data_IF_842459723578
#
_entry.id   IF_842459723578
#
_cell.length_a   1.000
_cell.length_b   1.000
_cell.length_c   1.000
_cell.angle_alpha   90.00
_cell.angle_beta   90.00
_cell.angle_gamma   90.00
#
_symmetry.space_group_name_H-M   'P 1'
#
loop_
_entity.id
_entity.type
_entity.pdbx_description
1 polymer ?
#
# COMPACT_ATOMS: atom_id res chain seq x y z
N UNK A 1 2.40 25.42 5.25
CA UNK A 1 2.82 24.78 6.57
C UNK A 1 1.83 23.33 6.66
N UNK A 2 2.20 22.51 6.81
CA UNK A 2 1.79 20.82 6.13
C UNK A 2 0.65 20.94 6.99
N UNK A 3 -0.81 20.74 6.66
CA UNK A 3 -1.94 20.30 7.54
C UNK A 3 -1.48 19.54 8.23
N UNK A 4 -2.18 19.01 9.80
CA UNK A 4 -2.18 18.16 11.03
C UNK A 4 -2.96 16.91 10.01
N UNK A 5 -1.71 15.73 10.58
CA UNK A 5 -2.05 14.18 10.38
C UNK A 5 -3.42 14.07 11.45
N UNK A 6 -4.38 13.84 11.02
CA UNK A 6 -5.67 13.61 11.68
C UNK A 6 -5.91 11.78 12.01
N UNK A 7 -4.79 11.17 11.21
CA UNK A 7 -4.61 9.66 11.54
C UNK A 7 -3.97 9.40 12.26
N UNK A 8 -4.37 8.26 13.36
CA UNK A 8 -3.02 7.59 14.39
C UNK A 8 -2.42 6.73 13.49
N UNK A 9 -1.24 6.91 13.46
CA UNK A 9 0.09 6.15 12.31
C UNK A 9 0.86 5.56 13.31
N UNK A 10 0.55 4.19 13.14
CA UNK A 10 2.08 3.25 14.22
C UNK A 10 3.24 3.89 13.79
N UNK A 11 3.70 4.23 12.61
CA UNK A 11 4.35 5.23 11.55
C UNK A 11 4.69 6.52 11.00
N UNK A 12 5.70 7.43 12.09
CA UNK A 12 5.59 8.61 12.05
C UNK A 12 6.68 9.11 10.71
N UNK A 13 5.51 9.23 9.97
CA UNK A 13 5.92 9.80 8.52
C UNK A 13 6.91 11.04 8.50
N UNK A 14 7.70 10.80 8.26
CA UNK A 14 9.23 11.70 8.65
C UNK A 14 9.29 12.14 9.81
N UNK A 15 9.81 11.16 10.58
CA UNK A 15 10.17 11.23 11.66
C UNK A 15 11.26 11.80 11.87
N UNK A 16 11.72 12.42 13.55
CA UNK A 16 12.99 13.51 13.34
C UNK A 16 14.20 12.75 13.01
N UNK A 17 13.92 11.17 13.17
CA UNK A 17 15.67 10.95 12.00
C UNK A 17 15.24 10.70 10.68
N UNK A 18 14.27 10.83 10.22
CA UNK A 18 14.59 10.75 8.49
C UNK A 18 15.45 12.42 8.18
N UNK A 19 16.60 12.20 7.79
CA UNK A 19 16.82 13.36 6.99
C UNK A 19 15.99 14.72 6.32
N UNK A 20 16.18 15.71 6.51
CA UNK A 20 15.17 16.82 5.84
C UNK A 20 15.12 16.97 4.72
N UNK A 21 15.94 16.57 3.49
CA UNK A 21 15.84 16.39 2.24
C UNK A 21 14.86 14.97 1.65
N UNK A 22 14.52 13.95 2.82
CA UNK A 22 13.55 13.00 2.37
C UNK A 22 12.68 13.18 2.91
N UNK A 23 11.84 14.10 3.87
CA UNK A 23 10.88 14.31 4.37
C UNK A 23 9.24 14.49 3.01
N UNK A 24 10.00 15.48 2.48
CA UNK A 24 8.97 16.02 1.30
C UNK A 24 9.25 14.50 0.26
N UNK A 25 10.04 13.88 -0.19
CA UNK A 25 9.25 12.52 -1.03
C UNK A 25 8.84 11.39 -0.61
N UNK A 26 9.57 11.06 1.32
CA UNK A 26 8.52 10.20 1.90
C UNK A 26 6.95 10.53 2.27
N UNK A 27 6.23 11.80 2.24
CA UNK A 27 5.02 12.15 3.08
C UNK A 27 4.40 12.09 1.24
N UNK A 28 5.04 12.35 -0.02
CA UNK A 28 4.12 12.43 -1.30
C UNK A 28 4.29 10.66 -1.47
N UNK A 29 5.16 9.90 -1.18
CA UNK A 29 4.88 8.28 -1.21
C UNK A 29 3.53 8.69 -0.04
N UNK A 30 4.03 8.22 0.89
CA UNK A 30 2.54 8.63 1.87
C UNK A 30 1.07 8.54 1.80
N UNK A 31 1.25 9.85 0.91
CA UNK A 31 -0.10 10.70 0.66
C UNK A 31 -0.82 9.90 -0.56
N UNK A 32 0.27 9.58 -1.73
CA UNK A 32 -0.37 8.51 -2.76
C UNK A 32 -0.26 7.03 -2.25
N UNK A 33 0.06 6.74 -1.27
CA UNK A 33 -0.50 5.43 -0.54
C UNK A 33 -1.78 5.24 -0.02
N UNK A 34 -1.51 5.99 0.92
CA UNK A 34 -3.03 6.57 1.86
C UNK A 34 -4.44 6.57 1.20
N UNK A 35 -4.37 7.39 -0.10
CA UNK A 35 -5.45 8.21 -0.98
C UNK A 35 -5.69 7.08 -1.74
N UNK A 36 -5.16 6.01 -2.22
CA UNK A 36 -5.15 5.11 -2.78
C UNK A 36 -6.27 3.73 -2.05
N UNK A 37 -5.44 3.91 -0.57
CA UNK A 37 -6.11 2.49 0.62
C UNK A 37 -7.67 3.75 0.95
N UNK A 38 -7.44 4.92 0.87
CA UNK A 38 -8.98 5.57 0.92
C UNK A 38 -10.15 5.35 0.14
N UNK A 39 -9.55 5.11 -1.34
CA UNK A 39 -10.77 4.68 -2.52
C UNK A 39 -10.53 3.12 -2.42
N UNK A 40 -10.12 2.50 -1.81
CA UNK A 40 -10.16 1.02 -1.59
C UNK A 40 -11.42 0.81 -0.09
N UNK A 41 -11.19 1.22 0.74
CA UNK A 41 -11.15 0.80 1.84
C UNK A 41 -12.69 1.74 2.62
N UNK A 42 -12.85 3.08 2.07
CA UNK A 42 -13.28 4.05 2.81
C UNK A 42 -14.75 4.95 2.19
N UNK A 43 -15.67 4.44 2.98
CA UNK A 43 -17.18 5.19 2.60
C UNK A 43 -18.18 4.31 2.35
N UNK A 44 -19.13 4.81 1.42
CA UNK A 44 -20.10 3.60 0.60
C UNK A 44 -20.17 3.29 -0.54
N UNK A 45 -19.15 3.35 -1.55
CA UNK A 45 -18.80 3.01 -2.84
C UNK A 45 -19.01 1.44 -2.95
N UNK A 46 -19.50 1.07 -3.60
CA UNK A 46 -19.50 -0.44 -4.47
C UNK A 46 -18.16 -0.74 -4.98
N UNK A 47 -17.92 -1.88 -5.18
CA UNK A 47 -16.64 -2.98 -5.31
C UNK A 47 -16.16 -2.17 -6.87
N UNK A 48 -17.47 -1.86 -7.33
CA UNK A 48 -17.24 -1.68 -9.08
C UNK A 48 -16.57 0.24 -9.06
N UNK A 49 -17.15 0.85 -8.01
CA UNK A 49 -16.97 2.29 -7.95
C UNK A 49 -15.36 2.30 -7.83
N UNK A 50 -14.95 1.56 -6.71
CA UNK A 50 -13.74 1.46 -6.09
C UNK A 50 -12.97 1.26 -7.15
N UNK A 51 -12.84 0.23 -8.00
CA UNK A 51 -11.84 -0.16 -8.75
C UNK A 51 -11.98 0.60 -10.10
N UNK A 52 -13.41 1.20 -10.32
CA UNK A 52 -12.94 2.17 -11.20
C UNK A 52 -11.85 3.69 -11.00
N UNK A 53 -12.18 3.98 -9.81
CA UNK A 53 -11.50 4.92 -8.97
C UNK A 53 -9.95 4.90 -9.12
N UNK A 54 -9.82 3.54 -8.44
CA UNK A 54 -8.71 2.57 -8.35
C UNK A 54 -8.02 2.90 -9.88
N UNK A 55 -8.37 2.68 -10.95
CA UNK A 55 -7.99 2.70 -12.39
C UNK A 55 -7.67 3.95 -12.75
N UNK A 56 -8.70 4.77 -12.53
CA UNK A 56 -8.73 6.07 -12.99
C UNK A 56 -7.46 6.99 -12.04
N UNK A 57 -7.54 6.70 -11.39
CA UNK A 57 -5.79 7.02 -9.90
C UNK A 57 -4.72 6.08 -10.58
N UNK A 58 -4.64 4.63 -11.29
CA UNK A 58 -3.68 4.68 -12.02
C UNK A 58 -3.14 5.19 -13.62
N UNK A 59 -4.33 5.39 -14.42
CA UNK A 59 -4.13 6.29 -15.04
C UNK A 59 -3.16 7.73 -14.96
N UNK A 60 -3.62 8.10 -13.85
CA UNK A 60 -3.32 9.31 -13.42
C UNK A 60 -1.72 9.36 -12.99
N UNK A 61 -1.53 8.27 -12.22
CA UNK A 61 0.42 8.05 -11.92
C UNK A 61 1.10 7.73 -13.44
N UNK A 62 0.17 7.31 -14.13
CA UNK A 62 1.31 6.92 -15.57
C UNK A 62 1.31 8.25 -16.44
N UNK A 63 0.29 9.57 -16.26
CA UNK A 63 0.36 11.09 -17.09
C UNK A 63 1.36 11.78 -16.52
N UNK A 64 1.65 11.46 -14.55
CA UNK A 64 2.53 12.46 -13.99
C UNK A 64 3.80 11.71 -14.37
N UNK A 65 3.99 10.60 -14.47
CA UNK A 65 4.97 9.63 -14.54
C UNK A 65 5.51 10.00 -15.87
N UNK A 66 5.37 10.53 -16.83
CA UNK A 66 5.56 10.95 -18.17
C UNK A 66 5.16 12.25 -17.88
N UNK A 67 5.56 12.88 -16.91
CA UNK A 67 5.20 14.28 -17.50
C UNK A 67 4.36 15.42 -17.49
N UNK A 68 2.95 14.67 -17.65
CA UNK A 68 2.07 16.03 -17.42
C UNK A 68 1.43 16.30 -16.47
N UNK A 69 0.73 17.35 -16.39
CA UNK A 69 0.29 17.83 -15.14
C UNK A 69 -0.90 16.96 -14.31
N UNK A 70 -0.48 17.28 -13.24
CA UNK A 70 -1.69 16.61 -12.37
C UNK A 70 -3.08 16.53 -12.58
N UNK A 71 -3.91 15.56 -12.67
CA UNK A 71 -5.63 16.17 -12.59
C UNK A 71 -6.25 16.64 -11.93
N UNK A 72 -6.78 17.62 -11.56
CA UNK A 72 -7.61 18.55 -10.73
C UNK A 72 -8.45 17.17 -9.18
N UNK A 73 -9.03 16.14 -9.74
CA UNK A 73 -9.58 15.56 -8.44
C UNK A 73 -8.24 15.30 -7.36
N UNK A 74 -6.90 15.30 -8.11
CA UNK A 74 -6.03 14.38 -7.10
C UNK A 74 -4.71 15.41 -7.02
N UNK A 75 -4.49 16.32 -7.37
CA UNK A 75 -3.98 17.37 -7.67
C UNK A 75 -2.77 17.26 -6.02
N UNK A 76 -3.28 17.67 -5.47
CA UNK A 76 -2.81 17.54 -4.22
C UNK A 76 -2.02 16.59 -3.49
N UNK A 77 -1.77 15.55 -4.14
CA UNK A 77 -1.34 14.20 -3.84
C UNK A 77 -0.22 13.98 -5.46
N UNK A 78 -0.69 14.23 -6.41
CA UNK A 78 0.14 13.65 -7.93
C UNK A 78 1.34 14.97 -8.23
N UNK A 79 0.46 16.50 -7.43
CA UNK A 79 1.79 17.37 -7.70
C UNK A 79 3.13 16.87 -6.68
N UNK A 80 2.91 16.91 -5.39
CA UNK A 80 4.09 16.47 -4.68
C UNK A 80 4.62 14.86 -4.98
N UNK A 81 3.39 14.04 -5.76
CA UNK A 81 4.57 12.87 -6.33
C UNK A 81 5.29 13.18 -7.75
N UNK A 82 4.60 13.83 -8.42
CA UNK A 82 5.00 14.44 -9.78
C UNK A 82 6.73 14.61 -9.30
N UNK A 83 7.20 15.44 -8.00
CA UNK A 83 8.02 16.23 -7.94
C UNK A 83 9.14 15.28 -7.35
N UNK A 84 8.49 14.39 -6.58
CA UNK A 84 9.52 13.60 -6.09
C UNK A 84 9.81 12.07 -6.95
N UNK A 85 8.78 11.85 -8.26
CA UNK A 85 9.49 10.95 -9.25
C UNK A 85 10.38 11.63 -9.70
N UNK A 86 10.32 13.00 -10.26
CA UNK A 86 11.22 13.54 -11.21
C UNK A 86 12.65 13.53 -10.43
N UNK A 87 12.80 14.58 -8.76
CA UNK A 87 13.75 14.90 -8.48
C UNK A 87 14.20 13.43 -8.12
N UNK A 88 14.20 12.16 -7.38
CA UNK A 88 14.60 10.94 -7.38
C UNK A 88 14.68 9.86 -7.98
N UNK A 89 14.23 9.93 -9.27
CA UNK A 89 13.68 9.38 -10.43
C UNK A 89 13.34 7.96 -9.73
N UNK A 90 12.35 8.44 -9.15
CA UNK A 90 11.47 6.64 -8.41
C UNK A 90 10.82 5.99 -9.57
N UNK A 91 11.47 4.50 -8.75
CA UNK A 91 10.90 3.33 -10.12
C UNK A 91 9.33 3.23 -9.66
N UNK A 92 8.41 3.80 -10.47
CA UNK A 92 7.24 3.75 -10.92
C UNK A 92 6.50 2.69 -10.75
N UNK A 93 7.42 1.33 -10.95
CA UNK A 93 6.56 -0.32 -11.05
C UNK A 93 6.10 -0.49 -9.60
N UNK A 94 7.01 0.18 -8.82
CA UNK A 94 6.62 0.18 -6.95
C UNK A 94 5.07 0.54 -6.89
N UNK A 95 4.77 1.57 -7.44
CA UNK A 95 4.05 2.57 -6.67
C UNK A 95 2.80 2.14 -7.63
N UNK A 96 2.66 1.27 -8.67
CA UNK A 96 1.75 0.36 -9.50
C UNK A 96 1.48 -0.95 -8.87
N UNK A 97 2.51 -1.57 -8.17
CA UNK A 97 2.08 -2.84 -7.38
C UNK A 97 1.16 -2.67 -6.00
N UNK A 98 1.24 -1.21 -5.85
CA UNK A 98 0.94 -0.95 -4.28
C UNK A 98 -0.75 -0.67 -5.07
N UNK A 99 -0.89 -0.23 -6.35
CA UNK A 99 -2.83 -0.09 -6.79
C UNK A 99 -2.98 -1.26 -7.19
N UNK A 100 -2.19 -2.00 -7.41
CA UNK A 100 -2.60 -4.05 -8.15
C UNK A 100 -2.48 -4.57 -7.10
N UNK A 101 -2.10 -4.32 -5.17
CA UNK A 101 -2.72 -4.55 -4.06
C UNK A 101 -4.23 -3.79 -3.37
N UNK A 102 -3.92 -2.97 -3.74
CA UNK A 102 -5.61 -2.28 -3.27
C UNK A 102 -6.35 -2.82 -4.38
N UNK A 103 -6.91 -3.17 -5.44
CA UNK A 103 -7.62 -3.46 -6.51
C UNK A 103 -7.94 -4.93 -6.36
N UNK A 104 -6.54 -5.64 -6.08
CA UNK A 104 -6.70 -7.28 -5.11
C UNK A 104 -7.80 -7.20 -3.86
N UNK A 105 -7.57 -6.32 -2.71
CA UNK A 105 -8.26 -6.72 -1.99
C UNK A 105 -9.87 -6.12 -1.98
N UNK A 106 -9.75 -5.20 -2.61
CA UNK A 106 -11.21 -5.01 -3.14
C UNK A 106 -12.12 -6.25 -4.28
N UNK A 107 -11.18 -6.80 -5.18
CA UNK A 107 -12.50 -7.71 -5.82
C UNK A 107 -12.00 -8.83 -4.69
N UNK A 108 -10.89 -9.24 -4.06
CA UNK A 108 -11.11 -10.27 -3.08
C UNK A 108 -12.22 -10.35 -2.23
N UNK A 109 -12.53 -9.47 -1.64
CA UNK A 109 -13.31 -8.70 -0.63
C UNK A 109 -15.05 -9.02 -0.98
N UNK A 110 -14.78 -8.59 -2.53
CA UNK A 110 -16.35 -8.69 -3.25
C UNK A 110 -16.66 -9.95 -3.66
N UNK A 111 -15.67 -10.73 -3.60
CA UNK A 111 -15.82 -12.43 -4.27
C UNK A 111 -15.94 -13.23 -2.60
N UNK A 112 -15.54 -12.52 -1.26
CA UNK A 112 -15.67 -13.56 -0.30
C UNK A 112 -13.98 -14.60 -0.30
N UNK A 113 -13.44 -14.20 -1.08
CA UNK A 113 -12.04 -14.93 -0.91
C UNK A 113 -11.19 -14.52 -0.10
N UNK A 114 -10.10 -16.07 -0.12
CA UNK A 114 -9.35 -15.95 1.03
C UNK A 114 -8.00 -16.21 0.55
N UNK A 115 -6.54 -16.69 0.99
CA UNK A 115 -5.47 -16.55 0.51
C UNK A 115 -5.90 -18.52 1.11
N UNK A 116 -5.23 -19.24 -0.02
CA UNK A 116 -5.41 -20.82 -0.01
C UNK A 116 -4.07 -21.46 0.88
N UNK A 117 -2.81 -20.29 0.96
CA UNK A 117 -1.86 -20.80 1.89
C UNK A 117 -0.72 -19.80 1.92
N UNK A 118 -0.21 -20.10 3.02
CA UNK A 118 0.82 -18.64 3.00
C UNK A 118 2.08 -18.36 1.92
N UNK A 119 1.82 -18.99 0.83
CA UNK A 119 2.74 -18.59 0.01
C UNK A 119 1.49 -17.48 -1.13
N UNK A 120 0.36 -17.60 -1.36
CA UNK A 120 0.02 -16.75 -2.11
C UNK A 120 -0.23 -15.51 -0.79
N UNK A 121 -0.31 -15.66 0.58
CA UNK A 121 -0.60 -14.87 1.04
C UNK A 121 0.61 -13.23 1.33
N UNK A 122 2.04 -14.21 0.41
CA UNK A 122 3.14 -13.89 0.69
C UNK A 122 3.45 -13.21 -0.73
N UNK A 123 2.78 -13.42 -1.99
CA UNK A 123 2.71 -13.01 -3.10
C UNK A 123 1.76 -11.86 -3.06
N UNK A 124 0.64 -11.61 -2.28
CA UNK A 124 0.46 -10.21 -1.55
C UNK A 124 0.59 -9.14 -1.35
N UNK A 125 1.98 -9.43 -0.21
CA UNK A 125 2.52 -8.61 0.31
C UNK A 125 3.84 -8.40 -0.20
N UNK A 126 4.31 -8.92 -1.18
CA UNK A 126 5.07 -8.52 -2.43
C UNK A 126 4.56 -7.38 -3.36
N UNK A 127 3.28 -7.10 -3.13
CA UNK A 127 2.63 -6.28 -3.73
C UNK A 127 2.13 -4.85 -2.71
N UNK A 128 1.79 -5.35 -1.67
CA UNK A 128 1.15 -4.52 -0.93
C UNK A 128 1.98 -4.26 0.27
N UNK A 129 3.06 -4.41 0.63
CA UNK A 129 4.03 -3.89 1.82
C UNK A 129 5.75 -3.96 1.01
N UNK A 130 6.22 -4.66 0.36
CA UNK A 130 7.59 -4.60 -0.29
C UNK A 130 8.09 -3.15 -1.02
N UNK A 131 6.97 -3.14 -2.13
CA UNK A 131 7.59 -1.82 -2.85
C UNK A 131 7.46 -0.52 -1.53
N UNK A 132 6.79 -0.59 -1.10
CA UNK A 132 7.53 1.04 0.20
C UNK A 132 8.54 0.72 0.38
N UNK A 133 9.51 -0.22 1.53
CA UNK A 133 10.68 -0.55 1.59
C UNK A 133 11.77 -0.15 0.67
N UNK A 134 11.31 -0.72 -0.57
CA UNK A 134 12.06 -0.53 -1.66
C UNK A 134 12.03 1.07 -2.35
N UNK A 135 11.41 1.39 -1.95
CA UNK A 135 11.51 2.83 -2.39
C UNK A 135 11.88 3.90 -1.36
N UNK A 136 11.62 3.20 0.20
CA UNK A 136 12.24 3.95 0.86
C UNK A 136 13.97 3.44 0.41
N UNK A 137 14.47 2.42 0.18
CA UNK A 137 15.72 1.76 0.17
C UNK A 137 16.40 2.90 -1.55
N UNK A 138 15.56 3.25 -2.34
CA UNK A 138 15.92 4.08 -3.44
C UNK A 138 16.00 5.81 -2.96
N UNK A 139 15.54 6.22 -1.80
CA UNK A 139 15.49 7.17 -1.63
C UNK A 139 16.81 7.76 -0.95
N UNK A 140 17.21 6.46 -0.47
CA UNK A 140 18.71 6.58 0.34
C UNK A 140 19.70 6.06 -0.34
N UNK A 141 19.25 6.12 -1.86
CA UNK A 141 20.21 5.31 -2.60
C UNK A 141 21.36 4.54 -2.02
N UNK A 142 20.37 3.53 -2.07
CA UNK A 142 20.89 1.97 -1.42
C UNK A 142 20.29 1.15 -2.37
N UNK A 143 20.99 0.14 -3.28
CA UNK A 143 21.00 -0.07 -4.27
C UNK A 143 21.22 -1.89 -4.11
N UNK A 144 21.96 -2.46 -2.93
CA UNK A 144 22.50 -3.88 -3.16
C UNK A 144 21.45 -4.80 -2.54
N UNK A 145 21.53 -5.76 -3.45
CA UNK A 145 20.42 -6.83 -3.22
C UNK A 145 19.60 -7.96 -2.01
N UNK A 146 21.10 -7.62 -1.13
CA UNK A 146 21.24 -8.30 -0.05
C UNK A 146 20.24 -7.32 0.74
N UNK A 147 20.45 -5.89 0.68
CA UNK A 147 19.20 -4.54 1.00
C UNK A 147 18.08 -4.89 0.86
N UNK A 148 18.15 -5.38 -0.43
CA UNK A 148 16.46 -5.40 -1.18
C UNK A 148 15.66 -6.23 -0.91
N UNK A 149 16.12 -7.24 -0.44
CA UNK A 149 15.79 -8.73 0.41
C UNK A 149 15.37 -8.75 1.73
N UNK A 150 15.90 -8.21 2.57
CA UNK A 150 15.85 -7.73 3.50
C UNK A 150 15.15 -6.71 4.20
N UNK A 151 14.60 -6.07 2.95
CA UNK A 151 13.65 -4.90 3.23
C UNK A 151 12.12 -5.37 2.98
N UNK A 152 12.14 -6.76 2.06
CA UNK A 152 11.18 -7.18 1.34
C UNK A 152 10.72 -8.56 2.45
N UNK A 153 11.67 -9.12 3.69
CA UNK A 153 11.70 -9.71 4.57
C UNK A 153 10.99 -8.79 5.74
N UNK A 154 11.62 -7.97 6.33
CA UNK A 154 10.96 -6.83 6.74
C UNK A 154 9.50 -6.04 6.49
N UNK A 155 9.30 -5.71 5.68
CA UNK A 155 8.04 -4.83 5.06
C UNK A 155 6.66 -6.17 5.24
N UNK A 156 7.30 -7.81 4.54
CA UNK A 156 6.19 -8.68 4.54
C UNK A 156 6.19 -9.15 5.63
N UNK A 157 7.36 -8.75 7.01
CA UNK A 157 6.70 -9.42 8.02
C UNK A 157 5.77 -8.51 8.90
N UNK A 158 6.63 -7.21 8.88
CA UNK A 158 5.42 -6.03 9.26
C UNK A 158 4.04 -6.32 8.94
N UNK A 159 3.48 -6.68 7.28
CA UNK A 159 2.55 -6.26 6.96
C UNK A 159 1.76 -7.88 8.03
N UNK A 160 2.57 -9.09 7.96
CA UNK A 160 1.66 -10.16 8.66
C UNK A 160 1.14 -9.80 10.03
N UNK A 161 2.09 -8.96 10.86
CA UNK A 161 1.84 -8.53 12.10
C UNK A 161 0.56 -7.52 11.97
N UNK A 162 0.73 -6.69 10.46
CA UNK A 162 -0.91 -6.19 10.85
C UNK A 162 -1.64 -6.66 10.94
N UNK A 163 -1.79 -7.53 9.61
CA UNK A 163 -2.91 -8.68 9.89
C UNK A 163 -3.50 -9.31 11.00
N UNK A 164 -2.40 -9.77 11.93
CA UNK A 164 -2.73 -10.65 13.27
C UNK A 164 -3.40 -9.96 13.75
N UNK A 165 -2.63 -8.30 14.12
CA UNK A 165 -3.57 -7.25 14.87
C UNK A 165 -4.57 -6.99 14.76
N UNK A 166 -4.38 -6.83 13.45
CA UNK A 166 -6.72 -5.98 13.16
C UNK A 166 -7.46 -7.22 12.77
N UNK A 167 -7.64 -8.36 13.15
CA UNK A 167 -8.50 -9.36 12.98
C UNK A 167 -9.61 -9.02 13.30
N UNK A 168 -10.06 -7.64 14.55
CA UNK A 168 -11.46 -7.68 14.87
C UNK A 168 -11.91 -6.48 13.88
N UNK A 169 -10.81 -5.63 13.17
CA UNK A 169 -11.30 -4.79 11.88
C UNK A 169 -11.56 -5.31 10.78
N UNK A 170 -10.51 -6.16 10.49
CA UNK A 170 -10.91 -6.63 9.09
C UNK A 170 -12.00 -7.97 9.37
N UNK A 171 -12.23 -8.90 9.78
CA UNK A 171 -13.21 -9.98 9.54
C UNK A 171 -14.33 -9.23 9.52
N UNK A 172 -15.10 -8.11 10.22
CA UNK A 172 -16.41 -7.45 10.11
C UNK A 172 -16.33 -6.92 8.44
N UNK A 173 -15.06 -6.51 8.21
CA UNK A 173 -14.88 -5.60 6.63
C UNK A 173 -15.01 -7.29 5.46
N UNK A 174 -15.11 -8.07 5.68
CA UNK A 174 -15.08 -9.59 5.15
C UNK A 174 -13.69 -9.71 4.37
N UNK A 175 -12.61 -9.23 5.07
CA UNK A 175 -10.86 -9.55 4.97
C UNK A 175 -10.48 -10.84 5.66
N UNK A 176 -9.64 -11.74 4.95
CA UNK A 176 -9.28 -13.22 5.31
C UNK A 176 -7.56 -13.05 5.07
N UNK A 177 -6.91 -12.37 5.79
CA UNK A 177 -5.63 -12.82 5.79
C UNK A 177 -5.14 -14.19 6.87
N UNK A 178 -6.21 -14.42 7.70
CA UNK A 178 -5.55 -15.95 7.61
C UNK A 178 -5.64 -17.14 6.54
N UNK A 179 -4.95 -18.05 6.29
CA UNK A 179 -5.02 -18.62 5.32
C UNK A 179 -6.01 -20.24 5.34
N UNK A 180 -6.30 -20.48 4.58
CA UNK A 180 -7.00 -21.71 4.45
C UNK A 180 -6.31 -22.51 4.83
N UNK A 181 -5.26 -23.17 4.35
CA UNK A 181 -4.19 -24.12 5.41
C UNK A 181 -3.61 -23.30 6.96
N UNK A 182 -3.81 -22.75 7.48
CA UNK A 182 -3.48 -22.33 8.55
C UNK A 182 -4.88 -22.84 9.28
N UNK A 183 -5.70 -22.11 8.98
CA UNK A 183 -6.97 -22.44 9.58
C UNK A 183 -7.31 -24.15 9.82
N UNK A 184 -7.28 -25.07 8.65
CA UNK A 184 -7.41 -26.18 8.53
C UNK A 184 -6.02 -26.87 9.38
N UNK A 185 -4.71 -26.59 9.57
CA UNK A 185 -4.10 -27.33 10.46
C UNK A 185 -4.36 -26.88 12.10
N UNK A 186 -5.04 -25.62 11.88
CA UNK A 186 -4.98 -25.17 13.56
C UNK A 186 -6.57 -25.70 13.86
N UNK A 187 -7.35 -26.55 13.07
CA UNK A 187 -8.80 -26.74 13.25
C UNK A 187 -9.78 -25.50 13.25
N UNK A 188 -9.67 -24.24 12.84
CA UNK A 188 -10.23 -23.22 13.43
C UNK A 188 -11.31 -23.08 11.56
N UNK A 189 -12.84 -23.11 12.15
CA UNK A 189 -13.45 -22.96 10.96
C UNK A 189 -13.87 -21.44 10.49
N UNK A 190 -14.00 -20.88 9.62
CA UNK A 190 -14.24 -19.33 9.25
C UNK A 190 -15.61 -19.22 10.52
N UNK A 191 -16.21 -19.96 10.65
CA UNK A 191 -17.79 -19.34 11.74
C UNK A 191 -16.88 -19.27 12.92
N UNK A 192 -15.95 -19.86 13.41
CA UNK A 192 -15.66 -19.39 14.53
C UNK A 192 -14.48 -17.92 14.84
N UNK A 193 -14.17 -16.83 13.30
CA UNK A 193 -13.82 -15.74 13.41
C UNK A 193 -14.56 -15.15 13.35
#
# INVERSE_FOLDING_TARGET
MAAPVTHYENFPVASLLCPPRLRQPIAAIYAFARTADDIADEGQATARERLNDLAAYRAELRAVAAGQAPGARWAAVFGPLQAALQGHRLPTALLKDLLDAFAQDVAMTEAGASYPDREELLDYCRRSANPVGRLLLHLYAVHDDDALRESDAICSALQLINFWQDLSVDLPRRRHYLTDADCAAHGVARADL
#
